data_IF_571175292284
#
_entry.id   IF_571175292284
#
_cell.length_a   1.000
_cell.length_b   1.000
_cell.length_c   1.000
_cell.angle_alpha   90.00
_cell.angle_beta   90.00
_cell.angle_gamma   90.00
#
_symmetry.space_group_name_H-M   'P 1'
#
loop_
_entity.id
_entity.type
_entity.pdbx_description
1 polymer ?
#
# COMPACT_ATOMS: atom_id res chain seq x y z
N UNK A 1 25.16 -6.26 5.64
CA UNK A 1 23.55 -6.35 4.66
C UNK A 1 22.80 -6.67 5.51
N UNK A 2 21.66 -6.02 4.42
CA UNK A 2 20.02 -6.01 5.23
C UNK A 2 19.25 -6.95 5.13
N UNK A 3 18.66 -7.65 6.21
CA UNK A 3 17.29 -8.90 6.07
C UNK A 3 17.58 -9.66 4.73
N UNK A 4 16.75 -8.62 3.59
CA UNK A 4 16.29 -9.31 2.52
C UNK A 4 17.59 -9.16 1.81
N UNK A 5 18.43 -8.51 1.75
CA UNK A 5 19.97 -9.10 0.97
C UNK A 5 20.37 -9.98 1.15
N UNK A 6 20.63 -10.37 2.44
CA UNK A 6 20.84 -11.31 3.16
C UNK A 6 20.02 -13.16 2.81
N UNK A 7 18.19 -12.74 2.75
CA UNK A 7 17.53 -13.49 2.10
C UNK A 7 17.71 -14.40 0.63
N UNK A 8 17.90 -13.07 -0.26
CA UNK A 8 18.01 -13.67 -1.55
C UNK A 8 19.71 -14.16 -1.75
N UNK A 9 20.96 -13.70 -1.18
CA UNK A 9 22.19 -14.21 -0.89
C UNK A 9 22.21 -15.60 -0.98
N UNK A 10 21.36 -16.36 0.22
CA UNK A 10 21.17 -17.40 0.51
C UNK A 10 19.78 -18.20 0.16
N UNK A 11 19.16 -17.58 -1.20
CA UNK A 11 18.29 -17.99 -1.76
C UNK A 11 17.31 -18.76 -1.10
N UNK A 12 16.72 -18.04 -0.28
CA UNK A 12 15.91 -18.60 1.05
C UNK A 12 14.50 -18.54 0.43
N UNK A 13 13.72 -18.31 -0.13
CA UNK A 13 12.42 -18.29 -1.21
C UNK A 13 11.95 -17.83 0.31
N UNK A 14 11.52 -18.30 1.26
CA UNK A 14 10.26 -18.18 2.10
C UNK A 14 10.74 -16.88 2.92
N UNK A 15 12.18 -16.70 3.10
CA UNK A 15 12.41 -15.45 4.08
C UNK A 15 12.61 -14.45 2.83
N UNK A 16 12.64 -14.32 1.64
CA UNK A 16 12.60 -13.41 0.58
C UNK A 16 10.72 -12.59 0.70
N UNK A 17 10.02 -14.07 0.87
CA UNK A 17 8.71 -13.42 0.89
C UNK A 17 8.45 -12.42 1.80
N UNK A 18 9.01 -13.35 2.85
CA UNK A 18 8.70 -12.68 4.39
C UNK A 18 9.01 -11.35 4.04
N UNK A 19 10.52 -10.97 4.17
CA UNK A 19 11.27 -9.79 4.14
C UNK A 19 10.32 -8.30 2.99
N UNK A 20 10.02 -9.20 1.92
CA UNK A 20 9.00 -8.29 0.75
C UNK A 20 7.66 -7.72 1.59
N UNK A 21 7.18 -8.43 2.05
CA UNK A 21 6.05 -8.02 2.72
C UNK A 21 6.23 -7.18 3.97
N UNK A 22 7.31 -7.62 4.66
CA UNK A 22 7.79 -6.89 6.01
C UNK A 22 8.30 -5.21 5.38
N UNK A 23 9.10 -5.15 4.10
CA UNK A 23 9.21 -3.74 3.79
C UNK A 23 8.50 -3.11 2.89
N UNK A 24 7.67 -3.79 2.49
CA UNK A 24 6.42 -2.97 1.68
C UNK A 24 5.29 -2.52 2.89
N UNK A 25 5.28 -3.14 3.89
CA UNK A 25 4.52 -2.80 4.90
C UNK A 25 4.77 -1.41 5.89
N UNK A 26 6.79 -1.86 6.06
CA UNK A 26 7.12 -0.74 6.82
C UNK A 26 7.36 0.75 5.99
N UNK A 27 7.67 0.17 4.40
CA UNK A 27 7.68 1.66 3.32
C UNK A 27 6.97 1.27 1.79
N UNK A 28 5.42 1.43 2.26
CA UNK A 28 4.85 1.53 0.85
C UNK A 28 4.84 1.99 -0.56
N UNK A 29 5.51 2.98 -0.47
CA UNK A 29 5.94 3.88 -1.31
C UNK A 29 7.27 3.52 -2.10
N UNK A 30 8.36 2.73 -1.28
CA UNK A 30 9.60 2.39 -1.38
C UNK A 30 10.61 3.48 -1.63
N UNK A 31 10.72 5.07 -1.13
CA UNK A 31 11.29 5.73 -0.92
C UNK A 31 12.64 5.73 -1.04
N UNK A 32 13.50 4.42 -0.40
CA UNK A 32 15.07 4.55 -0.47
C UNK A 32 15.49 3.28 -1.99
N UNK A 33 14.21 3.19 -2.45
CA UNK A 33 14.29 2.10 -3.63
C UNK A 33 14.99 0.43 -3.08
N UNK A 34 14.83 0.64 -1.76
CA UNK A 34 15.09 -0.57 -1.24
C UNK A 34 14.15 -2.16 -1.79
N UNK A 35 13.38 -1.80 -2.04
CA UNK A 35 12.00 -3.20 -2.48
C UNK A 35 13.02 -3.33 -3.99
N UNK A 36 12.84 -2.26 -4.96
CA UNK A 36 12.87 -2.30 -6.35
C UNK A 36 14.40 -2.96 -6.74
N UNK A 37 15.39 -2.55 -5.91
CA UNK A 37 17.26 -3.07 -5.62
C UNK A 37 16.92 -5.03 -5.86
N UNK A 38 16.01 -4.77 -4.74
CA UNK A 38 16.07 -6.64 -4.51
C UNK A 38 15.27 -6.89 -5.06
N UNK A 39 13.98 -6.68 -5.95
CA UNK A 39 13.41 -7.04 -6.94
C UNK A 39 14.40 -7.35 -8.16
N UNK A 40 14.88 -6.95 -8.50
CA UNK A 40 16.31 -6.45 -9.77
C UNK A 40 17.06 -7.92 -9.57
N UNK A 41 17.25 -7.83 -7.90
CA UNK A 41 18.48 -9.09 -7.23
C UNK A 41 17.69 -10.97 -7.51
N UNK A 42 16.42 -10.53 -7.48
CA UNK A 42 15.83 -11.58 -7.53
C UNK A 42 15.51 -12.23 -9.00
N UNK A 43 15.51 -11.17 -9.99
CA UNK A 43 15.20 -11.24 -11.51
C UNK A 43 16.65 -11.88 -12.19
N UNK A 44 17.74 -11.12 -11.21
CA UNK A 44 18.89 -11.64 -12.16
C UNK A 44 19.58 -13.20 -11.98
N UNK A 45 18.91 -13.43 -10.19
CA UNK A 45 19.75 -14.60 -9.88
C UNK A 45 18.63 -15.85 -10.11
N UNK A 46 17.53 -15.29 -10.77
CA UNK A 46 16.25 -15.92 -11.09
C UNK A 46 16.05 -16.86 -9.84
N UNK A 47 15.54 -16.30 -8.93
CA UNK A 47 14.78 -16.89 -8.00
C UNK A 47 13.48 -17.33 -7.99
N UNK A 48 13.07 -18.15 -8.10
CA UNK A 48 11.46 -18.50 -8.02
C UNK A 48 10.74 -17.94 -6.72
N UNK A 49 10.62 -16.92 -6.47
CA UNK A 49 9.42 -16.61 -5.41
C UNK A 49 8.21 -16.12 -5.39
N UNK A 50 7.66 -16.43 -6.94
CA UNK A 50 5.75 -15.69 -7.21
C UNK A 50 5.63 -16.78 -7.29
N UNK A 51 4.51 -16.98 -6.70
CA UNK A 51 3.32 -18.10 -7.16
C UNK A 51 2.63 -17.64 -7.80
N UNK A 52 1.68 -18.82 -8.53
CA UNK A 52 0.71 -18.04 -9.81
C UNK A 52 0.07 -17.49 -9.46
N UNK A 53 -0.60 -15.80 -9.98
CA UNK A 53 -1.85 -15.55 -9.43
C UNK A 53 -3.30 -16.23 -9.92
N UNK A 54 -4.21 -16.16 -8.60
CA UNK A 54 -5.38 -16.95 -8.34
C UNK A 54 -6.22 -16.15 -9.19
N UNK A 55 -6.04 -15.16 -10.20
CA UNK A 55 -7.06 -14.94 -10.83
C UNK A 55 -8.36 -13.59 -10.00
N UNK A 56 -8.22 -13.60 -9.04
CA UNK A 56 -8.76 -12.37 -8.02
C UNK A 56 -8.97 -10.97 -8.92
N UNK A 57 -9.73 -10.11 -8.96
CA UNK A 57 -9.52 -8.98 -9.48
C UNK A 57 -8.75 -7.88 -8.61
N UNK A 58 -8.10 -6.73 -9.33
CA UNK A 58 -7.10 -5.71 -8.49
C UNK A 58 -8.13 -4.53 -9.15
N UNK A 59 -7.81 -4.14 -7.86
CA UNK A 59 -8.92 -2.24 -8.42
C UNK A 59 -8.40 -1.81 -8.92
N UNK A 60 -8.66 -1.21 -9.99
CA UNK A 60 -7.83 -0.25 -11.09
C UNK A 60 -8.33 1.21 -11.00
N UNK A 61 -9.34 1.65 -9.75
CA UNK A 61 -9.48 2.63 -9.64
C UNK A 61 -8.59 3.42 -8.65
N UNK A 62 -8.04 4.54 -9.42
CA UNK A 62 -7.02 4.98 -8.06
C UNK A 62 -7.48 5.99 -7.51
N UNK A 63 -8.97 6.68 -7.93
CA UNK A 63 -8.83 7.17 -6.57
C UNK A 63 -9.69 6.77 -4.98
N UNK A 64 -10.01 5.20 -5.49
CA UNK A 64 -10.24 4.31 -4.48
C UNK A 64 -9.32 3.73 -3.75
N UNK A 65 -8.02 4.37 -4.45
CA UNK A 65 -6.63 3.70 -3.40
C UNK A 65 -6.43 4.26 -2.31
N UNK A 66 -6.98 4.28 -1.16
CA UNK A 66 -6.99 4.27 0.42
C UNK A 66 -5.47 3.39 0.53
N UNK A 67 -5.52 4.09 2.09
CA UNK A 67 -4.38 3.14 3.52
C UNK A 67 -5.40 1.81 3.65
N UNK A 68 -6.82 2.20 3.69
CA UNK A 68 -7.46 0.87 4.43
C UNK A 68 -7.51 -0.46 2.62
N UNK A 69 -7.74 0.31 1.69
CA UNK A 69 -7.54 -0.92 0.47
C UNK A 69 -6.09 -1.14 0.21
N UNK A 70 -5.31 -0.43 1.25
CA UNK A 70 -3.70 -1.04 1.08
C UNK A 70 -3.61 -2.36 2.23
N UNK A 71 -4.22 -1.67 3.24
CA UNK A 71 -4.50 -3.25 4.51
C UNK A 71 -5.07 -4.54 3.93
N UNK A 72 -6.34 -4.19 3.15
CA UNK A 72 -6.79 -5.29 2.54
C UNK A 72 -5.83 -6.17 1.68
N UNK A 73 -5.14 -5.18 0.79
CA UNK A 73 -3.90 -5.99 -0.02
C UNK A 73 -2.75 -6.66 0.50
N UNK A 74 -2.55 -6.73 1.87
CA UNK A 74 -1.76 -7.07 2.68
C UNK A 74 -2.52 -8.39 3.43
N UNK A 75 -3.50 -9.06 3.56
CA UNK A 75 -4.08 -9.98 3.14
C UNK A 75 -4.40 -10.34 2.32
N UNK A 76 -4.42 -10.21 0.77
CA UNK A 76 -4.61 -10.83 -0.06
C UNK A 76 -2.93 -11.18 -0.30
N UNK A 77 -1.99 -10.63 -0.43
CA UNK A 77 -0.89 -10.70 -0.56
C UNK A 77 -0.16 -12.00 0.23
N UNK A 78 -0.52 -11.92 1.80
CA UNK A 78 -0.66 -12.81 2.36
C UNK A 78 -1.51 -14.73 1.71
N UNK A 79 -2.48 -14.47 1.51
CA UNK A 79 -2.96 -15.61 0.84
C UNK A 79 -2.29 -16.02 -0.42
N UNK A 80 -1.67 -15.25 -1.71
CA UNK A 80 -1.43 -15.59 -2.72
C UNK A 80 -0.18 -14.50 -3.24
N UNK A 81 1.30 -14.89 -2.89
CA UNK A 81 2.51 -13.88 -3.07
C UNK A 81 2.84 -14.13 -4.46
N UNK A 82 1.66 -13.22 -4.99
CA UNK A 82 2.41 -13.50 -7.01
C UNK A 82 2.82 -11.79 -7.03
N UNK A 83 3.58 -12.07 -8.44
CA UNK A 83 4.03 -10.82 -8.94
C UNK A 83 3.32 -9.67 -8.64
N UNK A 84 1.93 -9.50 -9.77
CA UNK A 84 0.84 -8.94 -10.40
C UNK A 84 0.22 -8.18 -8.75
N UNK A 85 -0.12 -9.15 -7.29
CA UNK A 85 -0.21 -8.77 -6.01
C UNK A 85 0.53 -8.04 -5.12
N UNK A 86 1.72 -8.23 -5.58
CA UNK A 86 2.95 -7.47 -5.17
C UNK A 86 3.03 -6.09 -5.67
N UNK A 87 3.08 -6.15 -7.46
CA UNK A 87 3.58 -4.80 -8.16
C UNK A 87 1.91 -3.73 -7.89
N UNK A 88 0.77 -4.23 -7.97
CA UNK A 88 -0.31 -3.46 -7.50
C UNK A 88 -0.33 -3.32 -5.72
N UNK A 89 0.13 -3.75 -5.15
CA UNK A 89 0.40 -3.10 -3.88
C UNK A 89 1.14 -1.62 -4.24
N UNK A 90 2.81 -2.11 -4.51
CA UNK A 90 3.63 -1.04 -4.53
C UNK A 90 3.33 0.28 -5.32
N UNK A 91 2.23 0.30 -6.49
CA UNK A 91 1.41 1.24 -6.95
C UNK A 91 0.49 1.83 -5.84
N UNK A 92 -0.34 0.75 -5.34
CA UNK A 92 -1.36 1.96 -4.53
C UNK A 92 -0.77 2.48 -3.05
N UNK A 93 0.58 1.70 -2.91
CA UNK A 93 1.61 1.96 -1.66
C UNK A 93 1.97 3.82 -2.21
N UNK A 94 2.51 3.90 -3.22
CA UNK A 94 2.85 5.51 -3.58
C UNK A 94 1.56 5.72 -3.87
N UNK A 95 0.51 5.42 -3.94
CA UNK A 95 -0.88 6.93 -3.84
C UNK A 95 -1.56 7.09 -2.71
N UNK A 96 -1.42 5.96 -1.69
CA UNK A 96 -2.19 6.04 -0.56
C UNK A 96 -1.15 6.82 0.85
N UNK A 97 0.32 6.76 0.23
CA UNK A 97 1.17 7.48 1.02
C UNK A 97 2.31 8.38 0.64
N UNK A 98 1.62 9.32 0.04
CA UNK A 98 2.89 10.33 -0.09
C UNK A 98 3.61 11.03 0.31
N UNK A 99 5.23 10.75 -0.18
CA UNK A 99 6.07 11.55 -0.03
C UNK A 99 5.96 12.77 0.92
N UNK A 100 6.29 13.22 2.22
CA UNK A 100 6.16 14.36 2.88
C UNK A 100 6.83 15.09 1.51
N UNK A 101 6.76 16.48 1.60
CA UNK A 101 6.50 17.35 0.34
C UNK A 101 7.92 18.13 0.20
N UNK A 102 8.54 18.15 1.36
CA UNK A 102 10.58 18.37 1.16
C UNK A 102 11.21 17.76 0.25
N UNK A 103 10.82 16.06 0.20
CA UNK A 103 11.34 15.27 -0.98
C UNK A 103 11.24 15.49 -1.75
N UNK A 104 10.22 15.77 -2.75
CA UNK A 104 9.24 16.76 -4.07
C UNK A 104 10.48 17.09 -4.66
N UNK A 105 11.14 18.44 -4.41
CA UNK A 105 12.27 19.23 -4.93
C UNK A 105 13.62 18.87 -5.02
N UNK A 106 13.87 17.83 -4.95
CA UNK A 106 15.41 16.93 -5.57
C UNK A 106 14.78 16.49 -6.61
N UNK A 107 13.77 16.03 -7.12
CA UNK A 107 13.56 15.10 -8.27
C UNK A 107 12.63 15.68 -9.75
N UNK A 108 12.29 17.24 -9.21
CA UNK A 108 11.04 17.19 -9.73
C UNK A 108 11.83 18.71 -11.19
N UNK A 109 13.14 18.31 -11.45
CA UNK A 109 13.93 19.52 -12.20
C UNK A 109 14.28 18.79 -13.96
N UNK A 110 13.53 17.77 -14.54
CA UNK A 110 13.27 17.24 -15.37
C UNK A 110 11.96 16.79 -16.02
N UNK A 111 11.63 17.50 -16.96
CA UNK A 111 10.40 17.37 -17.74
C UNK A 111 9.06 18.39 -17.53
N UNK A 112 9.18 19.12 -18.95
CA UNK A 112 7.53 20.20 -19.27
C UNK A 112 7.83 21.08 -18.74
N UNK A 113 7.86 22.17 -19.32
CA UNK A 113 7.86 23.33 -19.83
C UNK A 113 6.29 23.67 -20.24
N UNK A 114 6.16 25.27 -20.24
CA UNK A 114 5.17 26.24 -20.87
C UNK A 114 3.79 25.89 -20.87
N UNK A 115 3.13 26.35 -19.56
CA UNK A 115 1.74 27.36 -20.05
C UNK A 115 1.29 28.56 -19.58
N UNK A 116 1.65 29.26 -20.59
CA UNK A 116 0.43 30.55 -19.81
C UNK A 116 0.17 31.61 -18.99
N UNK A 117 0.92 32.91 -19.23
CA UNK A 117 0.12 33.90 -17.89
C UNK A 117 -1.38 33.88 -18.23
N UNK A 118 -2.19 34.40 -17.28
CA UNK A 118 -3.01 35.08 -17.10
C UNK A 118 -2.89 35.53 -15.67
N UNK A 119 -3.18 36.88 -15.61
CA UNK A 119 -3.45 37.32 -13.81
C UNK A 119 -4.33 37.86 -12.78
N UNK A 120 -4.39 37.89 -11.88
CA UNK A 120 -5.30 38.29 -10.73
C UNK A 120 -6.45 38.68 -10.42
N UNK A 121 -6.94 38.47 -9.58
CA UNK A 121 -7.03 39.20 -8.48
C UNK A 121 -7.75 38.67 -7.06
N UNK A 122 -7.55 39.55 -5.87
CA UNK A 122 -7.53 39.06 -4.53
C UNK A 122 -8.84 39.00 -3.93
N UNK A 123 -8.95 38.74 -3.10
CA UNK A 123 -9.53 38.82 -1.62
C UNK A 123 -9.78 37.56 -0.72
N UNK A 124 -9.28 37.88 0.66
CA UNK A 124 -9.53 36.64 1.33
C UNK A 124 -10.28 37.27 2.73
N UNK A 125 -10.65 36.23 4.16
CA UNK A 125 -10.74 36.37 5.33
C UNK A 125 -10.27 34.97 5.47
N UNK A 126 -9.11 34.68 6.69
CA UNK A 126 -9.07 35.17 8.01
C UNK A 126 -10.28 33.86 8.95
N UNK A 127 -9.76 33.00 9.60
CA UNK A 127 -10.28 32.65 10.49
C UNK A 127 -9.30 31.17 11.00
N UNK A 128 -8.96 31.72 12.20
CA UNK A 128 -8.09 30.61 13.29
C UNK A 128 -8.57 30.24 14.06
N UNK A 129 -8.77 28.90 14.91
CA UNK A 129 -8.64 28.26 16.09
C UNK A 129 -7.65 26.91 16.10
N UNK A 130 -6.91 26.98 17.08
CA UNK A 130 -6.28 26.08 17.41
C UNK A 130 -7.20 24.96 18.37
N UNK A 131 -6.59 24.18 18.94
CA UNK A 131 -6.61 23.38 19.77
C UNK A 131 -7.33 21.75 19.74
N UNK A 132 -6.74 20.74 19.73
CA UNK A 132 -7.09 19.37 20.26
C UNK A 132 -8.31 19.02 20.64
N UNK A 133 -8.47 17.60 20.04
CA UNK A 133 -8.94 16.46 21.24
C UNK A 133 -8.69 15.00 20.59
N UNK A 134 -7.98 14.14 21.22
CA UNK A 134 -8.26 12.58 21.52
C UNK A 134 -9.22 11.88 21.42
N UNK A 135 -9.42 10.58 20.33
CA UNK A 135 -9.58 8.96 21.01
C UNK A 135 -10.80 9.21 21.62
N UNK A 136 -12.00 9.23 20.71
CA UNK A 136 -13.33 8.34 21.15
C UNK A 136 -13.72 7.93 19.75
N UNK A 137 -14.01 6.65 19.30
CA UNK A 137 -13.97 5.23 20.32
C UNK A 137 -14.30 4.51 18.85
N UNK A 138 -13.65 2.98 19.44
CA UNK A 138 -13.56 1.96 19.27
C UNK A 138 -15.19 1.52 19.38
N UNK A 139 -15.97 0.78 18.80
CA UNK A 139 -17.33 0.14 18.79
C UNK A 139 -17.99 0.40 17.37
N UNK A 140 -17.90 -1.03 16.62
CA UNK A 140 -19.27 -1.47 15.66
C UNK A 140 -18.81 -2.62 14.54
N UNK A 141 -17.69 -3.34 14.98
CA UNK A 141 -18.12 -4.84 14.06
C UNK A 141 -18.07 -5.89 15.33
N UNK A 142 -19.01 -6.33 16.12
CA UNK A 142 -19.28 -7.77 16.66
C UNK A 142 -20.63 -8.14 17.28
N UNK A 143 -21.86 -7.40 16.33
CA UNK A 143 -23.06 -8.20 16.90
C UNK A 143 -23.93 -8.58 15.45
N UNK A 144 -23.48 -8.39 14.25
CA UNK A 144 -24.19 -9.21 13.17
C UNK A 144 -24.38 -11.20 12.72
N UNK A 145 -23.12 -11.05 13.49
CA UNK A 145 -22.90 -13.05 12.94
C UNK A 145 -23.95 -13.35 14.15
N UNK A 146 -24.03 -12.96 15.03
CA UNK A 146 -25.10 -14.34 16.21
C UNK A 146 -26.36 -14.31 15.68
N UNK A 147 -27.22 -13.44 14.76
CA UNK A 147 -28.50 -13.11 14.67
C UNK A 147 -28.98 -14.02 13.91
N UNK A 148 -28.23 -14.21 12.60
CA UNK A 148 -28.09 -15.26 11.13
C UNK A 148 -28.38 -17.10 11.61
N UNK A 149 -27.36 -16.89 12.74
CA UNK A 149 -27.79 -18.61 13.33
C UNK A 149 -29.00 -18.85 13.90
N UNK A 150 -29.10 -18.25 14.90
CA UNK A 150 -30.70 -18.11 15.53
C UNK A 150 -31.90 -18.44 14.44
N UNK A 151 -31.87 -17.67 13.37
CA UNK A 151 -32.86 -17.71 12.71
C UNK A 151 -33.15 -19.14 11.92
N UNK A 152 -31.55 -19.40 11.39
CA UNK A 152 -31.80 -20.79 10.81
C UNK A 152 -31.90 -22.09 11.84
N UNK A 153 -31.49 -22.20 13.25
CA UNK A 153 -32.20 -22.94 14.07
C UNK A 153 -33.99 -22.93 14.10
N UNK A 154 -34.31 -22.09 14.05
CA UNK A 154 -36.07 -21.79 14.54
C UNK A 154 -36.53 -22.62 13.33
N UNK A 155 -36.20 -22.42 11.93
CA UNK A 155 -36.96 -22.65 10.63
C UNK A 155 -36.57 -24.16 10.17
N UNK A 156 -35.81 -24.64 11.12
CA UNK A 156 -35.76 -26.38 10.71
C UNK A 156 -36.19 -27.49 11.73
N UNK A 157 -37.54 -26.56 11.96
CA UNK A 157 -38.84 -28.01 12.76
C UNK A 157 -40.02 -27.86 12.51
#
# INVERSE_FOLDING_TARGET
MNKLMQAITNQNEMEIKNCLKAYITADPSDLDNSIKKALKQIEIKKINVWEQHNGDSLNTNQVTWTQDYFVDLQVDLRMNFSKERFAHMLEVGKVAFPAPVEQINLSKKTISSESSKMNTSQKGTSGKKDQTLLYMGITGIAVVILTIVLVKLLKND
#
